data_IF_061956279549
#
_entry.id   IF_061956279549
#
_cell.length_a   1.000
_cell.length_b   1.000
_cell.length_c   1.000
_cell.angle_alpha   90.00
_cell.angle_beta   90.00
_cell.angle_gamma   90.00
#
_symmetry.space_group_name_H-M   'P 1'
#
loop_
_entity.id
_entity.type
_entity.pdbx_description
1 polymer ?
#
# COMPACT_ATOMS: atom_id res chain seq x y z
N UNK A 1 6.44 -8.01 6.53
CA UNK A 1 5.39 -7.17 7.44
C UNK A 1 4.87 -6.30 6.28
N UNK A 2 3.72 -5.73 6.60
CA UNK A 2 2.88 -4.67 6.19
C UNK A 2 2.38 -3.58 7.19
N UNK A 3 2.18 -2.97 6.41
CA UNK A 3 1.82 -1.32 7.33
C UNK A 3 0.67 -1.28 7.30
N UNK A 4 -0.66 -0.56 7.96
CA UNK A 4 -1.70 0.20 8.52
C UNK A 4 -1.49 1.39 8.79
N UNK A 5 -1.35 2.69 7.93
CA UNK A 5 -1.33 4.20 8.33
C UNK A 5 -2.82 4.29 9.21
N UNK A 6 -2.52 4.50 10.21
CA UNK A 6 -3.11 5.26 11.83
C UNK A 6 -3.24 6.09 11.56
N UNK A 7 -2.04 7.58 11.25
CA UNK A 7 -2.48 8.53 11.22
C UNK A 7 -1.49 9.06 10.33
N UNK A 8 -1.61 10.40 9.68
CA UNK A 8 -0.85 10.97 8.94
C UNK A 8 -0.94 10.94 7.52
N UNK A 9 -0.23 11.12 6.62
CA UNK A 9 0.57 10.83 5.15
C UNK A 9 1.60 10.63 4.62
N UNK A 10 1.54 9.67 3.93
CA UNK A 10 3.08 9.39 3.67
C UNK A 10 3.28 9.49 1.93
N UNK A 11 4.01 9.58 1.37
CA UNK A 11 4.25 9.65 -0.21
C UNK A 11 4.76 8.31 -0.61
N UNK A 12 4.66 7.50 -1.97
CA UNK A 12 5.10 6.50 -2.28
C UNK A 12 6.06 6.63 -3.69
N UNK A 13 7.00 6.46 -3.83
CA UNK A 13 8.04 6.95 -4.62
C UNK A 13 8.88 5.45 -5.40
N UNK A 14 8.66 5.11 -6.54
CA UNK A 14 9.21 4.65 -7.22
C UNK A 14 10.54 4.65 -7.88
N UNK A 15 11.62 3.79 -7.71
CA UNK A 15 12.85 4.53 -8.00
C UNK A 15 13.23 5.27 -8.76
N UNK A 16 14.40 6.36 -8.62
CA UNK A 16 14.67 7.63 -9.22
C UNK A 16 13.51 8.36 -9.93
N UNK A 17 12.34 8.38 -9.14
CA UNK A 17 11.47 9.71 -9.73
C UNK A 17 11.45 10.40 -8.34
N UNK A 18 11.12 11.63 -9.48
CA UNK A 18 10.68 12.85 -8.64
C UNK A 18 9.59 13.52 -7.93
N UNK A 19 8.87 12.63 -8.59
CA UNK A 19 7.38 12.99 -8.14
C UNK A 19 6.91 11.41 -7.58
N UNK A 20 6.16 12.03 -6.59
CA UNK A 20 5.24 10.50 -6.39
C UNK A 20 4.54 9.65 -7.10
N UNK A 21 4.08 8.81 -6.98
CA UNK A 21 3.40 7.13 -7.45
C UNK A 21 1.99 8.25 -6.97
N UNK A 22 2.08 7.84 -5.50
CA UNK A 22 0.92 7.95 -4.76
C UNK A 22 1.05 8.37 -3.57
N UNK A 23 -0.26 9.02 -2.38
CA UNK A 23 -0.25 9.57 -1.68
C UNK A 23 -1.33 8.50 -0.57
N UNK A 24 -0.58 7.84 0.37
CA UNK A 24 -1.48 7.13 1.17
C UNK A 24 -2.03 7.76 2.41
N UNK A 25 -3.03 7.88 2.51
CA UNK A 25 -4.25 8.62 4.10
C UNK A 25 -4.04 7.60 5.04
N UNK A 26 -4.34 8.20 6.31
CA UNK A 26 -4.95 7.43 7.51
C UNK A 26 -6.21 6.29 6.53
N UNK A 27 -6.06 4.99 7.07
CA UNK A 27 -6.69 3.90 6.88
C UNK A 27 -6.04 2.72 5.70
N UNK A 28 -5.01 3.62 4.97
CA UNK A 28 -4.51 2.93 3.65
C UNK A 28 -3.25 1.90 4.52
N UNK A 29 -2.91 1.20 3.41
CA UNK A 29 -2.01 -0.16 3.55
C UNK A 29 -0.74 0.09 3.10
N UNK A 30 0.33 -0.46 3.47
CA UNK A 30 1.59 -0.53 2.33
C UNK A 30 2.02 -1.55 2.68
N UNK A 31 3.06 -1.98 1.66
CA UNK A 31 3.90 -3.18 2.07
C UNK A 31 3.47 -4.31 1.63
N UNK A 32 2.25 -4.56 0.97
CA UNK A 32 1.18 -5.84 1.28
C UNK A 32 1.49 -6.89 0.02
N UNK A 33 1.60 -6.10 -0.79
CA UNK A 33 2.37 -7.32 -2.21
C UNK A 33 3.86 -7.73 -1.61
N UNK A 34 4.67 -7.26 -1.09
CA UNK A 34 5.85 -7.89 -0.97
C UNK A 34 5.59 -9.06 0.07
N UNK A 35 4.90 -8.47 1.02
CA UNK A 35 4.34 -9.20 2.13
C UNK A 35 3.56 -10.85 1.77
N UNK A 36 2.98 -10.79 0.94
CA UNK A 36 1.61 -11.37 0.60
C UNK A 36 2.54 -12.51 -0.47
N UNK A 37 3.63 -11.89 -1.71
CA UNK A 37 4.36 -12.67 -2.49
C UNK A 37 5.72 -13.17 -2.09
N UNK A 38 6.35 -12.33 -1.07
CA UNK A 38 7.92 -12.82 -0.69
C UNK A 38 8.65 -11.79 -2.17
N UNK A 39 8.22 -10.98 -2.58
CA UNK A 39 9.06 -10.21 -3.24
C UNK A 39 9.56 -8.76 -2.60
N UNK A 40 10.40 -8.69 -3.38
CA UNK A 40 11.47 -7.85 -2.57
C UNK A 40 10.61 -6.09 -2.82
N UNK A 41 10.97 -5.34 -1.81
CA UNK A 41 10.16 -3.69 -2.27
C UNK A 41 10.77 -3.16 -2.92
N UNK A 42 10.37 -2.65 -4.05
CA UNK A 42 10.60 -1.53 -4.95
C UNK A 42 10.31 0.07 -5.10
N UNK A 43 9.37 0.29 -3.87
CA UNK A 43 9.13 1.06 -4.14
C UNK A 43 9.51 2.06 -2.66
N UNK A 44 9.52 3.30 -2.11
CA UNK A 44 9.79 3.90 -1.07
C UNK A 44 8.88 4.96 -0.47
N UNK A 45 8.56 4.48 0.90
CA UNK A 45 7.49 5.15 1.57
C UNK A 45 8.51 6.63 2.58
N UNK A 46 7.56 7.40 2.16
CA UNK A 46 8.10 9.07 2.71
C UNK A 46 7.22 9.93 3.54
N UNK A 47 7.26 10.11 4.95
CA UNK A 47 6.55 10.64 5.81
C UNK A 47 6.17 11.91 5.33
N UNK A 48 5.21 12.51 5.01
CA UNK A 48 5.14 14.26 4.69
C UNK A 48 5.00 14.84 5.85
N UNK A 49 5.19 13.96 7.45
CA UNK A 49 4.60 14.42 8.32
C UNK A 49 4.47 13.36 9.68
N UNK A 50 4.73 13.49 10.90
CA UNK A 50 4.68 12.70 11.80
C UNK A 50 3.39 11.97 11.32
N UNK A 51 3.49 10.75 11.31
CA UNK A 51 3.09 9.17 11.03
C UNK A 51 2.91 8.27 12.30
N UNK A 52 1.79 7.70 12.47
CA UNK A 52 1.87 6.77 13.40
C UNK A 52 1.31 5.57 12.24
N UNK A 53 1.99 4.34 12.31
CA UNK A 53 1.51 3.23 11.78
C UNK A 53 1.31 1.87 12.39
N UNK A 54 1.24 0.88 12.08
CA UNK A 54 0.81 -0.28 12.61
C UNK A 54 1.30 -0.94 11.39
N UNK A 55 2.24 -2.09 12.04
CA UNK A 55 3.26 -2.95 11.94
C UNK A 55 2.06 -4.79 12.12
N UNK A 56 2.24 -5.07 10.49
CA UNK A 56 1.49 -6.20 11.33
C UNK A 56 3.15 -7.24 10.02
N UNK A 57 4.05 -8.20 11.26
CA UNK A 57 4.39 -9.30 10.49
C UNK A 57 3.53 -10.86 10.35
N UNK A 58 4.27 -11.38 9.81
CA UNK A 58 4.34 -12.92 9.27
C UNK A 58 3.33 -14.00 10.55
N UNK A 59 3.81 -13.42 11.72
CA UNK A 59 3.11 -14.09 13.13
C UNK A 59 2.22 -13.50 13.66
N UNK A 60 2.41 -12.25 13.54
CA UNK A 60 0.93 -11.45 13.61
C UNK A 60 -0.45 -11.85 12.90
N UNK A 61 0.00 -12.25 11.29
CA UNK A 61 -1.17 -12.23 10.54
C UNK A 61 -1.37 -13.88 10.51
N UNK A 62 -0.86 -14.77 10.77
CA UNK A 62 -0.62 -16.37 11.11
C UNK A 62 -1.26 -16.60 12.17
N UNK A 63 -1.65 -15.84 12.90
CA UNK A 63 -2.72 -15.83 14.57
C UNK A 63 -3.88 -15.58 14.20
N UNK A 64 -4.34 -14.43 12.84
CA UNK A 64 -5.39 -14.12 13.16
C UNK A 64 -6.50 -15.64 12.09
N UNK A 65 -7.85 -15.35 12.57
CA UNK A 65 -8.47 -16.34 11.84
C UNK A 65 -8.57 -16.37 10.62
N UNK A 66 -9.52 -17.09 10.12
CA UNK A 66 -9.40 -17.00 8.24
C UNK A 66 -10.16 -16.32 7.84
N UNK A 67 -11.18 -15.92 8.38
CA UNK A 67 -12.07 -14.66 8.52
C UNK A 67 -11.02 -12.98 8.51
N UNK A 68 -10.95 -12.86 8.86
CA UNK A 68 -9.44 -11.75 9.10
C UNK A 68 -8.35 -11.93 8.36
N UNK A 69 -7.93 -12.98 7.87
CA UNK A 69 -6.99 -13.16 6.83
C UNK A 69 -7.68 -12.67 5.33
N UNK A 70 -8.97 -13.29 4.91
CA UNK A 70 -9.59 -12.97 4.06
C UNK A 70 -9.84 -11.74 4.10
N UNK A 71 -10.65 -10.75 5.08
CA UNK A 71 -11.06 -9.46 5.50
C UNK A 71 -9.38 -8.73 4.49
N UNK A 72 -8.28 -8.54 4.92
CA UNK A 72 -7.31 -8.05 4.63
C UNK A 72 -6.71 -8.69 3.33
N UNK A 73 -6.96 -9.61 2.74
CA UNK A 73 -6.25 -9.96 1.33
C UNK A 73 -7.33 -9.17 0.38
N UNK A 74 -8.47 -9.37 0.40
CA UNK A 74 -9.69 -8.41 0.24
C UNK A 74 -9.66 -6.98 0.09
N UNK A 75 -8.92 -6.02 1.01
CA UNK A 75 -8.74 -5.25 1.37
C UNK A 75 -7.45 -4.94 0.14
N UNK A 76 -6.39 -5.63 0.19
CA UNK A 76 -5.33 -5.27 -0.98
C UNK A 76 -5.47 -5.36 -2.10
N UNK A 77 -6.78 -6.85 -2.47
CA UNK A 77 -6.98 -6.66 -3.60
C UNK A 77 -7.52 -5.55 -4.50
N UNK A 78 -8.65 -4.98 -3.22
CA UNK A 78 -9.31 -3.45 -3.67
C UNK A 78 -8.27 -2.70 -4.10
N UNK A 79 -7.60 -2.21 -2.97
CA UNK A 79 -6.13 -1.49 -2.92
C UNK A 79 -5.80 -1.60 -4.35
N UNK A 80 -5.41 -2.63 -4.66
CA UNK A 80 -4.59 -2.70 -6.57
C UNK A 80 -5.57 -2.49 -7.05
N UNK A 81 -6.62 -3.07 -7.05
CA UNK A 81 -7.73 -2.21 -8.63
C UNK A 81 -7.63 -0.83 -8.43
N UNK A 82 -7.89 -0.18 -6.96
CA UNK A 82 -7.96 1.01 -7.47
C UNK A 82 -7.07 1.77 -7.77
N UNK A 83 -5.74 1.75 -7.45
CA UNK A 83 -4.52 2.18 -7.99
C UNK A 83 -3.65 1.84 -9.77
N UNK A 84 -4.58 0.72 -10.24
CA UNK A 84 -4.89 0.22 -11.68
C UNK A 84 -6.29 1.40 -12.53
N UNK A 85 -6.63 1.28 -11.83
CA UNK A 85 -7.86 2.15 -12.73
C UNK A 85 -7.39 3.94 -12.63
N UNK A 86 -6.62 4.54 -11.48
CA UNK A 86 -5.87 5.57 -11.14
C UNK A 86 -4.69 5.75 -12.65
N UNK A 87 -3.97 4.18 -12.27
CA UNK A 87 -3.10 4.40 -13.47
C UNK A 87 -3.75 4.54 -15.34
N UNK A 88 -4.76 3.83 -15.45
CA UNK A 88 -5.35 3.52 -16.32
C UNK A 88 -6.08 4.71 -16.81
N UNK A 89 -6.69 5.39 -16.06
CA UNK A 89 -7.12 6.98 -16.57
C UNK A 89 -6.46 8.08 -17.06
N UNK A 90 -5.24 7.85 -16.09
CA UNK A 90 -4.09 8.76 -16.30
C UNK A 90 -3.27 8.37 -17.59
N UNK A 91 -3.09 7.48 -18.17
CA UNK A 91 -3.20 6.88 -19.49
C UNK A 91 -3.90 7.23 -20.74
N UNK A 92 -5.24 7.10 -20.31
CA UNK A 92 -6.11 7.56 -21.24
C UNK A 92 -6.49 8.76 -21.17
N UNK A 93 -6.59 9.47 -20.54
CA UNK A 93 -6.57 10.78 -20.28
C UNK A 93 -5.24 11.54 -21.08
N UNK A 94 -4.06 10.98 -21.22
CA UNK A 94 -3.00 10.97 -22.12
C UNK A 94 -2.63 11.38 -23.67
N UNK A 95 -3.65 9.52 -23.88
CA UNK A 95 -3.83 9.87 -25.15
C UNK A 95 -4.94 10.76 -25.80
N UNK A 96 -5.65 11.30 -25.25
CA UNK A 96 -7.01 12.23 -25.57
C UNK A 96 -6.39 13.31 -25.85
#
# INVERSE_FOLDING_TARGET
>A
SFFILIKGSVDVFKEKRQHPLARLNTGDSFGEIAFLTGSKRTANIIANETVIVLKVDRTMFDRLDVYMKEKFKDNFILTLIQRLDKMNNAFENRWK
#
